data_IF_579599655202
#
_entry.id   IF_579599655202
#
_cell.length_a   1.000
_cell.length_b   1.000
_cell.length_c   1.000
_cell.angle_alpha   90.00
_cell.angle_beta   90.00
_cell.angle_gamma   90.00
#
_symmetry.space_group_name_H-M   'P 1'
#
loop_
_entity.id
_entity.type
_entity.pdbx_description
1 polymer ?
#
# COMPACT_ATOMS: atom_id res chain seq x y z
N UNK A 1 3.89 2.53 -3.77
CA UNK A 1 3.08 1.82 -3.11
C UNK A 1 3.26 0.18 -3.10
N UNK A 2 3.60 -0.22 -4.73
CA UNK A 2 3.65 -1.43 -4.77
C UNK A 2 4.86 -1.96 -3.97
N UNK A 3 5.98 -1.62 -3.88
CA UNK A 3 6.82 -1.96 -3.19
C UNK A 3 6.98 -2.07 -1.87
N UNK A 4 6.15 -0.97 -1.39
CA UNK A 4 5.53 -1.44 -0.10
C UNK A 4 4.37 -2.09 0.39
N UNK A 5 3.05 -2.44 -0.56
CA UNK A 5 2.33 -3.15 -0.32
C UNK A 5 2.91 -4.76 -0.01
N UNK A 6 4.10 -4.64 -0.98
CA UNK A 6 4.52 -6.21 -0.94
C UNK A 6 5.44 -6.16 0.80
N UNK A 7 6.10 -5.85 1.01
CA UNK A 7 6.63 -5.42 2.03
C UNK A 7 5.78 -5.99 3.45
N UNK A 8 5.10 -4.86 3.25
CA UNK A 8 3.66 -4.60 4.41
C UNK A 8 3.08 -6.48 4.59
N UNK A 9 2.40 -7.19 3.07
CA UNK A 9 1.91 -8.34 3.53
C UNK A 9 2.89 -9.41 3.71
N UNK A 10 4.10 -8.88 3.74
CA UNK A 10 5.44 -10.12 4.24
C UNK A 10 5.69 -9.82 5.73
N UNK A 11 5.46 -8.67 6.08
CA UNK A 11 6.26 -8.59 7.48
C UNK A 11 5.45 -9.14 8.48
N UNK A 12 4.21 -9.76 8.40
CA UNK A 12 3.34 -10.14 9.49
C UNK A 12 2.71 -9.70 10.68
N UNK A 13 3.31 -8.08 10.56
CA UNK A 13 2.93 -7.42 11.43
C UNK A 13 1.75 -6.43 11.24
N UNK A 14 1.38 -6.21 9.96
CA UNK A 14 0.06 -5.48 9.63
C UNK A 14 -1.02 -6.47 9.04
N UNK A 15 -2.25 -5.22 9.69
CA UNK A 15 -3.25 -6.60 8.53
C UNK A 15 -3.20 -6.70 6.55
N UNK A 16 -2.83 -7.24 6.30
CA UNK A 16 -2.92 -8.27 4.78
C UNK A 16 -4.06 -7.38 4.00
N UNK A 17 -5.08 -6.78 4.48
CA UNK A 17 -5.88 -5.78 4.02
C UNK A 17 -5.32 -4.35 3.33
N UNK A 18 -4.26 -3.96 4.21
CA UNK A 18 -3.52 -2.41 3.78
C UNK A 18 -2.74 -2.73 3.00
N UNK A 19 -1.99 -3.89 2.91
CA UNK A 19 -1.53 -4.88 1.39
C UNK A 19 -1.65 -4.56 0.70
N UNK A 20 -3.36 -4.67 0.48
CA UNK A 20 -3.81 -5.41 -1.22
C UNK A 20 -4.00 -3.62 -1.52
N UNK A 21 -4.72 -2.76 -0.43
CA UNK A 21 -4.95 -1.69 -0.67
C UNK A 21 -3.80 -0.83 -1.35
N UNK A 22 -2.50 -0.97 -0.86
CA UNK A 22 -1.62 -0.29 -1.51
C UNK A 22 -1.05 -1.28 -2.73
N UNK A 23 -1.15 -2.04 -2.88
CA UNK A 23 -0.80 -2.63 -4.13
C UNK A 23 -1.94 -2.47 -5.53
N UNK A 24 -2.93 -2.23 -4.79
CA UNK A 24 -3.98 -1.43 -5.79
C UNK A 24 -4.25 -0.27 -6.04
N UNK A 25 -3.28 0.60 -5.22
CA UNK A 25 -3.26 2.16 -5.47
C UNK A 25 -2.26 2.50 -6.68
N UNK A 26 -0.72 1.27 -6.49
CA UNK A 26 0.15 1.26 -7.15
C UNK A 26 -0.56 0.96 -8.53
N UNK A 27 -0.66 -0.09 -8.40
CA UNK A 27 -1.50 -0.62 -9.92
C UNK A 27 -2.22 0.10 -10.59
N UNK A 28 -3.40 1.05 -10.16
CA UNK A 28 -3.69 2.00 -10.68
C UNK A 28 -2.84 3.42 -10.87
N UNK A 29 -2.05 3.69 -10.35
CA UNK A 29 -0.92 4.44 -11.22
C UNK A 29 -0.62 4.60 -11.81
N UNK A 30 0.18 3.09 -12.28
CA UNK A 30 0.52 2.42 -13.52
C UNK A 30 -0.47 2.49 -14.99
N UNK A 31 -1.43 2.37 -14.36
CA UNK A 31 -2.80 2.15 -15.18
C UNK A 31 -3.26 3.63 -15.92
N UNK A 32 -2.70 4.90 -14.96
CA UNK A 32 -3.50 6.26 -15.51
C UNK A 32 -1.92 6.63 -15.99
N UNK A 33 -0.82 5.98 -15.59
CA UNK A 33 0.83 6.75 -16.46
C UNK A 33 0.72 6.05 -17.58
N UNK A 34 0.67 4.91 -17.82
CA UNK A 34 0.01 4.20 -18.91
C UNK A 34 -1.22 4.63 -19.91
N UNK A 35 -2.35 4.60 -19.24
CA UNK A 35 -3.68 4.87 -20.17
C UNK A 35 -3.17 6.36 -20.38
N UNK A 36 -3.15 7.31 -20.16
CA UNK A 36 -2.48 8.86 -20.59
C UNK A 36 -1.70 8.60 -21.49
N UNK A 37 -0.71 8.12 -21.71
CA UNK A 37 0.76 8.13 -22.76
C UNK A 37 -0.04 7.36 -23.84
N UNK A 38 -1.80 6.17 -24.32
CA UNK A 38 -2.33 5.83 -24.73
C UNK A 38 -3.14 6.11 -25.51
N UNK A 39 -3.75 6.98 -24.52
CA UNK A 39 -5.49 7.67 -25.02
C UNK A 39 -5.32 9.19 -24.57
N UNK A 40 -4.77 10.06 -24.91
CA UNK A 40 -4.95 11.42 -24.44
C UNK A 40 -6.92 11.53 -24.99
N UNK A 41 -6.76 12.26 -23.64
CA UNK A 41 -8.35 12.80 -23.23
C UNK A 41 -9.15 12.45 -22.31
N UNK A 42 -8.87 11.07 -21.15
CA UNK A 42 -9.71 10.96 -20.21
C UNK A 42 -8.27 10.79 -18.83
N UNK A 43 -7.33 11.83 -18.91
CA UNK A 43 -6.08 12.27 -18.16
C UNK A 43 -7.29 12.67 -16.66
N UNK A 44 -8.05 13.41 -16.40
CA UNK A 44 -8.58 13.91 -15.45
C UNK A 44 -9.37 13.11 -14.54
N UNK A 45 -10.36 12.51 -15.38
CA UNK A 45 -10.83 10.91 -14.19
C UNK A 45 -10.26 10.04 -14.01
N UNK A 46 -8.91 9.63 -15.00
CA UNK A 46 -8.08 8.90 -14.64
C UNK A 46 -7.22 9.05 -12.99
N UNK A 47 -7.36 10.16 -13.33
CA UNK A 47 -6.03 10.90 -12.04
C UNK A 47 -6.94 11.35 -10.94
N UNK A 48 -7.98 11.35 -11.09
CA UNK A 48 -9.32 11.60 -9.44
C UNK A 48 -9.09 10.46 -9.00
N UNK A 49 -9.62 9.14 -10.12
CA UNK A 49 -9.45 7.79 -9.26
C UNK A 49 -9.06 7.72 -8.68
N UNK A 50 -7.26 7.58 -9.75
CA UNK A 50 -5.99 6.89 -9.00
C UNK A 50 -5.46 7.33 -7.63
N UNK A 51 -5.73 9.12 -7.82
CA UNK A 51 -5.71 9.86 -6.16
C UNK A 51 -5.96 9.64 -5.16
N UNK A 52 -7.53 9.22 -5.78
CA UNK A 52 -8.75 8.72 -4.19
C UNK A 52 -7.89 7.58 -4.22
N UNK A 53 -7.91 6.30 -5.11
CA UNK A 53 -7.43 5.52 -4.31
C UNK A 53 -5.82 5.34 -3.21
N UNK A 54 -5.08 6.29 -4.09
CA UNK A 54 -3.53 6.45 -3.38
C UNK A 54 -4.39 7.15 -1.69
N UNK A 55 -5.12 8.32 -1.99
CA UNK A 55 -5.18 8.43 -1.04
C UNK A 55 -6.04 7.81 0.03
N UNK A 56 -7.10 7.08 -0.06
CA UNK A 56 -7.62 5.93 0.97
C UNK A 56 -6.50 5.14 1.48
N UNK A 57 -5.71 4.72 0.44
CA UNK A 57 -4.60 3.75 0.86
C UNK A 57 -3.63 4.30 1.97
N UNK A 58 -2.84 5.16 1.81
CA UNK A 58 -2.18 5.85 2.47
C UNK A 58 -2.41 6.42 3.56
N UNK A 59 -4.09 7.12 3.94
CA UNK A 59 -4.51 7.67 4.93
C UNK A 59 -5.03 6.67 5.92
N UNK A 60 -5.32 5.72 5.51
CA UNK A 60 -5.79 4.37 6.18
C UNK A 60 -4.97 4.30 6.62
N UNK A 61 -3.70 3.42 6.36
CA UNK A 61 -2.49 2.94 6.31
C UNK A 61 -2.06 3.84 7.92
N UNK A 62 -1.73 5.20 7.30
CA UNK A 62 -1.19 6.19 8.01
C UNK A 62 -2.04 6.19 9.27
N UNK A 63 -3.34 6.16 9.19
CA UNK A 63 -4.48 5.92 10.44
C UNK A 63 -4.29 4.78 11.25
N UNK A 64 -4.16 3.94 10.89
CA UNK A 64 -4.13 2.61 11.22
C UNK A 64 -2.84 2.64 12.20
N UNK A 65 -1.86 2.79 11.70
CA UNK A 65 -0.28 3.02 12.38
C UNK A 65 -0.32 3.72 13.27
N UNK A 66 -0.96 5.49 13.72
CA UNK A 66 -1.43 5.82 14.65
C UNK A 66 -1.83 5.57 16.09
N UNK A 67 -3.03 4.73 15.67
CA UNK A 67 -4.37 4.14 16.57
C UNK A 67 -3.60 2.81 17.00
N UNK A 68 -3.40 2.12 16.03
CA UNK A 68 -2.87 0.51 16.36
C UNK A 68 -1.64 0.82 16.87
N UNK A 69 -0.30 1.57 15.93
CA UNK A 69 0.83 1.40 16.29
C UNK A 69 1.06 -0.50 16.01
N UNK A 70 2.33 -1.02 15.38
CA UNK A 70 2.89 -2.25 15.63
C UNK A 70 3.48 -2.62 17.11
N UNK A 71 2.19 -2.99 17.79
CA UNK A 71 2.32 -3.56 19.31
C UNK A 71 3.05 -4.54 19.20
N UNK A 72 3.31 -5.33 17.95
CA UNK A 72 4.62 -6.44 17.94
C UNK A 72 6.29 -5.96 17.45
N UNK A 73 6.56 -5.56 18.71
CA UNK A 73 8.12 -5.36 18.16
C UNK A 73 9.32 -6.40 17.55
N UNK A 74 9.33 -6.44 16.62
CA UNK A 74 10.12 -7.06 15.81
C UNK A 74 11.22 -8.14 16.83
N UNK A 75 11.23 -7.70 18.27
CA UNK A 75 12.05 -8.06 19.16
C UNK A 75 12.17 -9.86 19.01
N UNK A 76 10.85 -10.43 19.23
CA UNK A 76 10.30 -11.58 19.48
C UNK A 76 11.06 -13.10 18.16
N UNK A 77 10.97 -12.76 16.74
CA UNK A 77 11.27 -13.41 15.89
C UNK A 77 12.93 -13.13 15.74
N UNK A 78 13.67 -12.74 16.50
CA UNK A 78 14.83 -12.52 16.15
C UNK A 78 15.83 -13.78 17.75
N UNK A 79 15.39 -14.61 18.11
CA UNK A 79 15.30 -15.42 18.99
C UNK A 79 16.27 -16.30 18.00
N UNK A 80 17.58 -16.58 17.94
CA UNK A 80 18.44 -17.47 17.49
C UNK A 80 17.66 -18.52 17.82
N UNK A 81 16.84 -20.34 16.62
CA UNK A 81 17.12 -21.23 16.76
C UNK A 81 18.37 -21.70 17.45
N UNK A 82 18.18 -21.95 18.83
CA UNK A 82 19.45 -22.73 19.11
C UNK A 82 18.69 -24.20 19.48
N UNK A 83 18.55 -24.74 18.84
CA UNK A 83 18.05 -26.22 18.78
C UNK A 83 18.47 -27.11 17.73
#
# INVERSE_FOLDING_TARGET
>A
CLLLGWQIRRADVFPTIFGWLMLAAGCGYLLETFGDFLVPGHEGVLALVVGISAALGEVSLTFYMLIAGTKTSYSENLKPKIT
#
